data_IF_553289107864
#
_entry.id   IF_553289107864
#
_cell.length_a   1.000
_cell.length_b   1.000
_cell.length_c   1.000
_cell.angle_alpha   90.00
_cell.angle_beta   90.00
_cell.angle_gamma   90.00
#
_symmetry.space_group_name_H-M   'P 1'
#
loop_
_entity.id
_entity.type
_entity.pdbx_description
1 polymer ?
#
# COMPACT_ATOMS: atom_id res chain seq x y z
N UNK A 1 -21.33 -41.00 -28.48
CA UNK A 1 -21.34 -39.73 -28.49
C UNK A 1 -20.06 -39.17 -26.87
N UNK A 2 -18.82 -39.09 -27.11
CA UNK A 2 -18.63 -38.01 -25.82
C UNK A 2 -17.96 -36.71 -26.52
N UNK A 3 -18.63 -35.80 -25.89
CA UNK A 3 -18.15 -34.24 -25.60
C UNK A 3 -17.29 -34.28 -24.97
N UNK A 4 -15.92 -34.63 -25.45
CA UNK A 4 -14.24 -33.61 -25.12
C UNK A 4 -15.04 -31.97 -25.41
N UNK A 5 -15.46 -31.08 -24.14
CA UNK A 5 -14.80 -30.07 -24.15
C UNK A 5 -13.38 -29.49 -23.98
N UNK A 6 -12.81 -29.16 -25.36
CA UNK A 6 -11.77 -28.37 -24.75
C UNK A 6 -11.81 -27.26 -24.23
N UNK A 7 -11.17 -27.34 -22.77
CA UNK A 7 -11.64 -26.20 -21.79
C UNK A 7 -10.45 -25.13 -22.59
N UNK A 8 -10.93 -23.50 -23.48
CA UNK A 8 -10.25 -22.56 -24.12
C UNK A 8 -9.22 -22.07 -22.50
N UNK A 9 -8.21 -22.46 -22.92
CA UNK A 9 -7.25 -21.17 -22.12
C UNK A 9 -7.48 -19.57 -22.08
N UNK A 10 -8.07 -19.21 -20.90
CA UNK A 10 -8.34 -17.96 -20.69
C UNK A 10 -6.86 -17.29 -21.10
N UNK A 11 -7.18 -16.39 -21.59
CA UNK A 11 -5.54 -15.82 -22.08
C UNK A 11 -5.43 -14.70 -20.73
N UNK A 12 -4.34 -14.91 -20.31
CA UNK A 12 -4.24 -14.20 -18.95
C UNK A 12 -4.29 -12.93 -19.21
N UNK A 13 -5.25 -12.19 -18.00
CA UNK A 13 -5.52 -10.71 -18.45
C UNK A 13 -4.74 -9.64 -17.84
N UNK A 14 -3.86 -8.78 -18.70
CA UNK A 14 -2.88 -7.95 -17.90
C UNK A 14 -3.71 -6.67 -18.16
N UNK A 15 -3.77 -6.08 -17.25
CA UNK A 15 -4.10 -4.25 -16.87
C UNK A 15 -3.29 -3.78 -18.06
N UNK A 16 -4.63 -2.84 -18.78
CA UNK A 16 -3.57 -1.52 -19.36
C UNK A 16 -2.54 -0.71 -18.97
N UNK A 17 -1.75 -0.13 -19.79
CA UNK A 17 -1.06 1.11 -19.29
C UNK A 17 -2.03 1.79 -18.64
N UNK A 18 -2.84 2.15 -19.38
CA UNK A 18 -3.93 3.15 -18.68
C UNK A 18 -4.56 2.74 -17.44
N UNK A 19 -4.84 1.38 -17.28
CA UNK A 19 -5.16 0.77 -16.03
C UNK A 19 -4.08 0.89 -14.81
N UNK A 20 -2.99 0.68 -15.36
CA UNK A 20 -2.29 0.75 -14.04
C UNK A 20 -1.38 2.03 -13.87
N UNK A 21 -1.71 2.79 -14.61
CA UNK A 21 -1.01 4.33 -14.34
C UNK A 21 -2.65 5.11 -13.21
N UNK A 22 -3.85 4.35 -13.56
CA UNK A 22 -4.71 5.10 -12.94
C UNK A 22 -4.74 4.63 -11.48
N UNK A 23 -4.43 2.89 -10.78
CA UNK A 23 -4.42 2.67 -9.87
C UNK A 23 -2.92 2.91 -8.95
N UNK A 24 -1.97 3.48 -9.90
CA UNK A 24 -0.86 4.36 -8.82
C UNK A 24 -1.56 5.57 -8.98
N UNK A 25 -1.92 6.27 -9.52
CA UNK A 25 -2.53 7.51 -8.97
C UNK A 25 -3.85 7.70 -7.90
N UNK A 26 -4.44 6.64 -7.80
CA UNK A 26 -5.18 6.28 -6.79
C UNK A 26 -4.69 5.85 -5.50
N UNK A 27 -3.77 4.91 -5.57
CA UNK A 27 -2.85 5.05 -4.59
C UNK A 27 -2.01 5.81 -3.64
N UNK A 28 -1.65 6.80 -4.93
CA UNK A 28 -1.04 8.24 -4.33
C UNK A 28 -1.33 8.95 -3.61
N UNK A 29 -3.50 8.89 -4.01
CA UNK A 29 -3.99 10.53 -3.60
C UNK A 29 -4.80 9.82 -2.61
N UNK A 30 -5.11 8.30 -2.11
CA UNK A 30 -5.36 7.78 -0.58
C UNK A 30 -4.17 7.43 -0.15
N UNK A 31 -2.84 7.76 -0.41
CA UNK A 31 -1.65 7.59 0.66
C UNK A 31 -2.09 9.10 1.13
N UNK A 32 -2.06 10.33 0.37
CA UNK A 32 -2.00 11.26 0.76
C UNK A 32 -3.32 11.59 1.80
N UNK A 33 -4.13 11.32 1.39
CA UNK A 33 -5.57 11.22 2.43
C UNK A 33 -5.32 10.87 3.51
N UNK A 34 -4.93 9.83 3.81
CA UNK A 34 -4.04 8.71 4.90
C UNK A 34 -2.95 9.66 5.30
N UNK A 35 -1.90 10.30 5.30
CA UNK A 35 -1.18 11.05 5.79
C UNK A 35 -1.67 12.06 6.30
N UNK A 36 -2.57 13.23 5.28
CA UNK A 36 -3.35 14.09 6.07
C UNK A 36 -4.19 13.79 6.91
N UNK A 37 -5.35 12.41 7.27
CA UNK A 37 -5.28 12.22 8.22
C UNK A 37 -4.62 11.97 9.64
N UNK A 38 -3.68 10.56 9.45
CA UNK A 38 -3.15 10.62 10.53
C UNK A 38 -2.58 11.67 11.17
N UNK A 39 -1.57 13.12 10.08
CA UNK A 39 -0.94 13.41 11.15
C UNK A 39 -1.79 14.52 11.81
N UNK A 40 -2.74 15.38 11.12
CA UNK A 40 -3.85 16.14 11.11
C UNK A 40 -5.11 15.73 12.38
N UNK A 41 -5.59 15.14 11.87
CA UNK A 41 -6.67 14.91 12.68
C UNK A 41 -6.64 13.90 13.79
N UNK A 42 -5.77 12.82 13.54
CA UNK A 42 -5.55 12.05 14.72
C UNK A 42 -5.05 13.11 16.65
N UNK A 43 -4.50 13.76 16.18
CA UNK A 43 -3.72 15.15 16.93
C UNK A 43 -5.05 15.58 17.58
N UNK A 44 -5.78 15.73 16.96
CA UNK A 44 -7.05 16.25 18.21
C UNK A 44 -7.95 15.14 18.71
N UNK A 45 -7.88 13.94 17.81
CA UNK A 45 -8.78 12.63 18.78
C UNK A 45 -8.35 12.18 19.09
N UNK A 46 -6.88 11.57 19.41
CA UNK A 46 -6.01 10.83 19.96
C UNK A 46 -5.10 11.52 20.97
N UNK A 47 -4.98 12.33 21.19
CA UNK A 47 -4.04 13.37 22.06
C UNK A 47 -3.00 13.04 21.25
N UNK A 48 -2.40 13.05 19.91
CA UNK A 48 -0.97 13.29 19.23
C UNK A 48 -1.09 12.82 17.95
N UNK A 49 -0.44 13.18 16.81
CA UNK A 49 0.10 12.61 15.57
C UNK A 49 0.05 11.42 14.70
N UNK A 50 -0.31 10.53 14.41
CA UNK A 50 0.09 9.29 14.42
C UNK A 50 1.11 9.46 13.16
N UNK A 51 2.31 9.62 13.49
CA UNK A 51 3.74 9.32 12.34
C UNK A 51 3.32 7.87 11.49
N UNK A 52 3.04 8.10 9.96
CA UNK A 52 2.70 6.89 9.53
C UNK A 52 4.09 6.19 9.48
N UNK A 53 5.29 6.47 9.18
CA UNK A 53 6.48 5.56 9.23
C UNK A 53 6.76 5.17 10.56
N UNK A 54 6.38 5.48 11.54
CA UNK A 54 6.45 5.19 13.02
C UNK A 54 5.82 3.31 13.25
N UNK A 55 4.68 3.40 12.72
CA UNK A 55 4.14 2.11 12.22
C UNK A 55 4.66 0.69 11.49
N UNK A 56 5.67 1.52 10.19
CA UNK A 56 6.66 0.16 10.12
C UNK A 56 7.55 0.13 10.32
N UNK A 57 8.26 1.14 11.46
CA UNK A 57 9.35 0.90 12.86
C UNK A 57 9.13 0.15 13.23
N UNK A 58 7.85 -0.02 14.03
CA UNK A 58 6.86 -0.73 15.19
C UNK A 58 6.85 -2.48 14.84
N UNK A 59 6.27 -1.92 14.05
CA UNK A 59 6.40 -3.18 12.94
C UNK A 59 7.41 -4.36 12.71
N UNK A 60 8.10 -3.68 12.26
CA UNK A 60 9.46 -4.59 12.23
C UNK A 60 10.18 -4.69 13.58
N UNK A 61 10.38 -3.65 13.97
CA UNK A 61 11.26 -4.32 15.41
C UNK A 61 9.98 -5.10 16.36
N UNK A 62 8.88 -5.24 16.44
CA UNK A 62 7.94 -6.44 16.85
C UNK A 62 8.59 -7.42 16.78
N UNK A 63 8.75 -7.55 15.18
CA UNK A 63 8.85 -9.05 14.64
C UNK A 63 10.50 -9.37 14.57
N UNK A 64 10.89 -8.53 14.50
CA UNK A 64 12.70 -8.99 13.99
C UNK A 64 13.44 -8.32 15.44
N UNK A 65 13.29 -7.35 16.10
CA UNK A 65 14.25 -6.60 16.96
C UNK A 65 14.65 -5.69 16.40
N UNK A 66 14.84 -5.76 15.17
CA UNK A 66 15.96 -4.88 14.29
C UNK A 66 15.21 -3.32 14.21
N UNK A 67 16.26 -2.40 15.03
CA UNK A 67 15.55 -0.80 15.08
C UNK A 67 16.21 -0.34 13.81
N UNK A 68 14.80 -0.23 12.55
CA UNK A 68 14.95 0.28 11.99
C UNK A 68 15.28 1.85 11.66
N UNK A 69 15.90 2.60 10.85
CA UNK A 69 16.27 3.84 10.71
C UNK A 69 14.97 4.42 9.93
N UNK A 70 14.46 5.80 10.14
CA UNK A 70 13.05 6.56 10.04
C UNK A 70 13.00 6.52 8.44
N UNK A 71 14.20 6.89 7.62
CA UNK A 71 14.39 6.94 6.32
C UNK A 71 13.59 5.66 5.52
N UNK A 72 14.58 4.86 6.07
CA UNK A 72 13.99 3.84 5.64
C UNK A 72 12.45 3.33 5.83
N UNK A 73 12.06 3.39 7.05
CA UNK A 73 10.64 3.28 7.42
C UNK A 73 9.59 4.24 6.02
N UNK A 74 10.43 5.27 6.05
CA UNK A 74 9.12 6.56 5.07
C UNK A 74 9.42 6.07 4.01
N UNK A 75 10.51 5.55 3.38
CA UNK A 75 10.65 4.99 2.23
C UNK A 75 9.82 3.95 1.73
N UNK A 76 9.71 3.03 2.65
CA UNK A 76 8.99 1.89 2.68
C UNK A 76 7.41 2.02 2.38
N UNK A 77 6.69 2.79 3.28
CA UNK A 77 5.90 3.56 4.05
C UNK A 77 5.05 3.99 2.25
N UNK A 78 6.00 4.91 1.74
CA UNK A 78 5.50 5.87 0.52
C UNK A 78 5.88 4.64 -0.68
N UNK A 79 6.13 3.73 -0.54
CA UNK A 79 6.49 2.18 -1.88
C UNK A 79 5.18 1.37 -1.71
N UNK A 80 5.05 1.09 -0.34
CA UNK A 80 3.70 0.16 0.11
C UNK A 80 2.66 1.15 -0.54
N UNK A 81 2.53 2.29 -0.01
CA UNK A 81 1.18 3.15 -0.01
C UNK A 81 0.33 3.31 -1.56
N UNK A 82 1.77 3.29 -2.95
CA UNK A 82 2.07 3.62 -3.52
C UNK A 82 1.82 2.66 -4.81
N UNK A 83 2.28 1.87 -4.17
CA UNK A 83 2.73 0.33 -5.21
C UNK A 83 1.87 -0.64 -4.69
N UNK A 84 1.83 -1.16 -3.40
CA UNK A 84 0.88 -2.24 -2.43
C UNK A 84 -0.63 -2.82 -2.76
N UNK A 85 -1.17 -1.41 -2.94
CA UNK A 85 -2.41 -1.42 -3.03
C UNK A 85 -3.07 -0.48 -4.03
N UNK A 86 -2.96 -1.06 -5.64
CA UNK A 86 -3.45 -0.62 -6.56
C UNK A 86 -4.66 -0.76 -6.64
#
# INVERSE_FOLDING_TARGET
MSITGQAAAQPLAFPSTRTFRNLFIGGYCALMAWEIWARTITAWVVGGPLEPPELVRSLVRHWTSYDMPLSTATFLHYLVGIFGYP
#
